data_IF_440226057364
#
_entry.id   IF_440226057364
#
_cell.length_a   1.000
_cell.length_b   1.000
_cell.length_c   1.000
_cell.angle_alpha   90.00
_cell.angle_beta   90.00
_cell.angle_gamma   90.00
#
_symmetry.space_group_name_H-M   'P 1'
#
loop_
_entity.id
_entity.type
_entity.pdbx_description
1 polymer ?
#
# COMPACT_ATOMS: atom_id res chain seq x y z
N UNK A 1 1.85 5.41 19.25
CA UNK A 1 2.55 6.45 18.83
C UNK A 1 2.44 7.09 17.70
N UNK A 2 2.22 8.21 16.88
CA UNK A 2 1.59 8.57 15.57
C UNK A 2 3.48 8.56 14.99
N UNK A 3 3.64 7.73 13.77
CA UNK A 3 4.79 7.70 13.65
C UNK A 3 4.59 8.72 12.02
N UNK A 4 4.82 9.45 12.28
CA UNK A 4 4.34 10.66 10.69
C UNK A 4 6.02 10.43 9.47
N UNK A 5 5.18 9.43 9.08
CA UNK A 5 6.01 8.89 7.87
C UNK A 5 5.90 9.84 6.81
N UNK A 6 6.87 10.82 6.36
CA UNK A 6 7.05 11.67 4.95
C UNK A 6 6.55 11.36 4.06
N UNK A 7 5.40 12.17 3.07
CA UNK A 7 4.94 11.71 1.89
C UNK A 7 6.08 11.34 1.08
N UNK A 8 7.25 11.74 0.81
CA UNK A 8 8.71 11.09 0.02
C UNK A 8 9.22 9.88 0.33
N UNK A 9 9.05 9.49 1.45
CA UNK A 9 9.43 8.26 2.18
C UNK A 9 8.30 7.46 2.02
N UNK A 10 7.59 7.79 1.55
CA UNK A 10 6.02 6.33 0.70
C UNK A 10 5.97 6.02 -0.32
N UNK A 11 6.59 7.72 -1.21
CA UNK A 11 6.37 7.76 -2.48
C UNK A 11 7.49 6.78 -2.73
N UNK A 12 8.76 6.81 -2.57
CA UNK A 12 10.25 6.36 -2.49
C UNK A 12 9.95 4.49 -2.43
N UNK A 13 9.25 4.41 -1.18
CA UNK A 13 9.09 2.91 -1.12
C UNK A 13 8.00 2.50 -1.97
N UNK A 14 7.04 3.06 -2.72
CA UNK A 14 5.97 2.77 -3.47
C UNK A 14 6.49 2.37 -5.04
N UNK A 15 7.70 3.52 -5.22
CA UNK A 15 8.31 3.29 -6.71
C UNK A 15 9.32 2.14 -6.41
N UNK A 16 9.67 1.31 -5.49
CA UNK A 16 10.80 0.01 -5.46
C UNK A 16 10.10 -0.78 -5.79
N UNK A 17 8.44 -0.62 -5.40
CA UNK A 17 7.51 -2.00 -5.90
C UNK A 17 7.31 -2.07 -7.32
N UNK A 18 7.47 -0.51 -8.06
CA UNK A 18 6.92 -0.65 -9.09
C UNK A 18 7.69 -1.94 -10.42
N UNK A 19 8.52 -2.32 -10.26
CA UNK A 19 9.40 -3.21 -11.17
C UNK A 19 8.56 -4.43 -10.95
N UNK A 20 7.76 -4.98 -9.50
CA UNK A 20 7.09 -6.51 -9.27
C UNK A 20 5.97 -5.81 -9.53
N UNK A 21 5.66 -4.94 -9.43
CA UNK A 21 3.95 -4.79 -9.30
C UNK A 21 3.37 -5.22 -10.70
N UNK A 22 3.72 -5.83 -11.91
CA UNK A 22 3.34 -6.12 -12.83
C UNK A 22 3.13 -8.02 -12.63
N UNK A 23 3.68 -8.19 -12.29
CA UNK A 23 4.20 -9.62 -11.95
C UNK A 23 3.20 -9.94 -10.83
N UNK A 24 2.76 -9.31 -10.03
CA UNK A 24 1.50 -9.69 -8.97
C UNK A 24 0.64 -9.83 -9.39
N UNK A 25 -0.13 -11.26 -9.03
CA UNK A 25 -1.64 -11.81 -9.02
C UNK A 25 -2.42 -10.32 -9.05
N UNK A 26 -3.41 -10.53 -9.75
CA UNK A 26 -4.63 -9.53 -9.60
C UNK A 26 -5.21 -8.95 -8.13
N UNK A 27 -5.01 -10.32 -7.38
CA UNK A 27 -6.00 -10.52 -6.18
C UNK A 27 -4.37 -10.05 -5.25
N UNK A 28 -3.67 -9.77 -5.19
CA UNK A 28 -2.59 -9.29 -4.79
C UNK A 28 -2.07 -7.84 -4.90
N UNK A 29 -2.34 -7.11 -5.77
CA UNK A 29 -2.56 -5.96 -6.41
C UNK A 29 -3.75 -5.21 -5.41
N UNK A 30 -4.48 -5.73 -6.00
CA UNK A 30 -5.77 -5.16 -4.95
C UNK A 30 -5.84 -5.25 -3.77
N UNK A 31 -4.99 -6.28 -2.63
CA UNK A 31 -4.86 -6.22 -1.52
C UNK A 31 -3.66 -5.29 -1.24
N UNK A 32 -2.98 -4.76 -1.57
CA UNK A 32 -1.86 -4.12 -1.66
C UNK A 32 -2.63 -2.69 -1.78
N UNK A 33 -3.63 -2.20 -2.71
CA UNK A 33 -4.00 -1.10 -2.63
C UNK A 33 -5.16 -0.99 -1.61
N UNK A 34 -6.00 -1.99 -0.84
CA UNK A 34 -6.78 -1.80 0.20
C UNK A 34 -5.74 -1.48 1.87
N UNK A 35 -4.63 -1.92 1.55
CA UNK A 35 -3.81 -1.96 2.73
C UNK A 35 -3.83 -0.66 2.99
N UNK A 36 -3.51 0.30 1.56
CA UNK A 36 -2.82 1.63 1.98
C UNK A 36 -3.74 2.31 1.61
N UNK A 37 -5.24 1.94 1.25
CA UNK A 37 -6.34 2.97 0.88
C UNK A 37 -7.09 3.06 2.23
N UNK A 38 -7.59 3.81 3.01
CA UNK A 38 -8.51 3.95 3.97
C UNK A 38 -10.03 4.19 3.60
N UNK A 39 -10.18 5.33 2.29
CA UNK A 39 -11.43 4.93 2.13
C UNK A 39 -11.12 5.96 0.33
N UNK A 40 -12.21 5.71 -0.58
CA UNK A 40 -11.58 5.69 -1.92
C UNK A 40 -13.49 6.82 -2.14
N UNK A 41 -13.76 7.85 -2.42
CA UNK A 41 -14.86 8.67 -2.34
C UNK A 41 -15.01 9.44 -4.14
N UNK A 42 -16.15 9.18 -4.93
CA UNK A 42 -15.97 9.33 -6.38
C UNK A 42 -17.37 10.45 -6.37
N UNK A 43 -17.30 11.49 -6.85
CA UNK A 43 -17.94 12.53 -7.31
C UNK A 43 -18.03 12.47 -8.85
N UNK A 44 -18.94 13.58 -9.33
CA UNK A 44 -19.23 13.62 -10.37
C UNK A 44 -17.83 14.61 -11.11
N UNK A 45 -16.97 15.13 -10.55
CA UNK A 45 -15.76 16.19 -10.76
C UNK A 45 -14.51 15.31 -10.82
N UNK A 46 -14.52 14.25 -9.55
CA UNK A 46 -13.25 13.90 -9.37
C UNK A 46 -13.11 11.98 -8.27
N UNK A 47 -12.06 12.39 -7.92
CA UNK A 47 -11.91 11.03 -7.00
C UNK A 47 -11.14 11.96 -6.07
N UNK A 48 -11.37 11.93 -4.58
CA UNK A 48 -10.60 11.42 -3.64
C UNK A 48 -10.42 10.67 -2.39
N UNK A 49 -9.32 10.29 -2.93
CA UNK A 49 -8.67 9.21 -2.04
C UNK A 49 -7.84 9.29 -0.26
N UNK A 50 -8.56 8.92 0.31
CA UNK A 50 -7.40 8.58 1.97
C UNK A 50 -6.97 7.66 2.11
N UNK A 51 -5.45 7.57 2.12
CA UNK A 51 -4.39 6.76 2.54
C UNK A 51 -4.43 6.58 4.03
N UNK A 52 -4.55 5.16 4.40
CA UNK A 52 -4.37 4.52 5.78
C UNK A 52 -2.98 5.18 6.32
N UNK A 53 -3.50 5.72 7.48
CA UNK A 53 -1.95 6.36 8.36
C UNK A 53 -0.83 5.32 8.55
N UNK A 54 -1.53 4.18 9.18
CA UNK A 54 -0.78 3.07 9.05
C UNK A 54 -0.52 1.78 7.95
N UNK A 55 -0.62 1.86 6.99
CA UNK A 55 -1.33 1.11 5.67
C UNK A 55 0.32 0.88 5.52
N UNK A 56 1.25 1.78 5.28
CA UNK A 56 2.63 1.21 4.72
C UNK A 56 3.63 0.49 5.72
N UNK A 57 2.94 0.30 6.99
CA UNK A 57 3.25 -0.62 7.94
C UNK A 57 2.37 -1.75 8.38
N UNK A 58 0.97 -1.76 8.00
CA UNK A 58 0.61 -3.16 7.49
C UNK A 58 0.94 -3.95 6.62
N UNK A 59 0.92 -3.42 5.41
CA UNK A 59 1.72 -3.84 3.96
C UNK A 59 3.12 -4.43 4.78
N UNK A 60 4.17 -3.64 5.05
CA UNK A 60 5.55 -4.14 5.49
C UNK A 60 5.47 -5.10 6.38
N UNK A 61 4.39 -5.84 7.10
CA UNK A 61 4.30 -6.46 8.16
C UNK A 61 3.55 -7.97 7.38
N UNK A 62 2.61 -7.79 6.57
CA UNK A 62 2.38 -8.59 5.38
C UNK A 62 3.35 -9.29 4.94
N UNK A 63 4.48 -8.47 3.91
CA UNK A 63 5.41 -8.98 3.28
C UNK A 63 6.12 -10.17 4.04
N UNK A 64 6.33 -9.69 5.49
CA UNK A 64 7.26 -10.15 6.55
C UNK A 64 7.27 -11.37 6.84
N UNK A 65 5.59 -11.97 7.01
CA UNK A 65 4.97 -12.74 7.02
C UNK A 65 4.94 -13.55 6.19
N UNK A 66 4.60 -13.21 4.68
CA UNK A 66 4.59 -13.99 3.85
C UNK A 66 6.42 -14.51 3.48
N UNK A 67 6.92 -14.15 3.90
CA UNK A 67 8.53 -14.52 3.43
C UNK A 67 8.52 -15.39 4.66
N UNK A 68 8.14 -15.50 6.20
CA UNK A 68 8.24 -16.84 6.59
C UNK A 68 7.50 -18.40 6.41
N UNK A 69 6.32 -17.95 5.57
CA UNK A 69 5.09 -18.56 5.67
C UNK A 69 5.48 -19.27 4.35
N UNK A 70 6.29 -19.11 3.62
CA UNK A 70 7.06 -19.67 2.12
C UNK A 70 8.56 -20.59 2.67
N UNK A 71 8.95 -20.50 3.67
CA UNK A 71 10.05 -21.60 4.21
C UNK A 71 9.54 -22.46 4.69
#
# INVERSE_FOLDING_TARGET
RKHVIEESTVADALRQLDPLWDELFPAEQARIVQLLIERVVLAEDGIEVRFRPDGLNALATELEEKECAND
#
